data_IF_047609306858
#
_entry.id   IF_047609306858
#
_cell.length_a   1.000
_cell.length_b   1.000
_cell.length_c   1.000
_cell.angle_alpha   90.00
_cell.angle_beta   90.00
_cell.angle_gamma   90.00
#
_symmetry.space_group_name_H-M   'P 1'
#
loop_
_entity.id
_entity.type
_entity.pdbx_description
1 polymer ?
#
# COMPACT_ATOMS: atom_id res chain seq x y z
N UNK A 1 13.05 -5.19 -16.78
CA UNK A 1 11.62 -3.57 -16.53
C UNK A 1 12.66 -3.21 -15.34
N UNK A 2 12.81 -1.86 -16.02
CA UNK A 2 13.57 -0.62 -15.78
C UNK A 2 13.20 -0.01 -14.14
N UNK A 3 11.48 -0.40 -14.17
CA UNK A 3 10.56 -0.14 -13.51
C UNK A 3 10.79 -0.84 -11.87
N UNK A 4 11.06 -2.06 -12.11
CA UNK A 4 10.98 -2.90 -11.03
C UNK A 4 12.62 -2.73 -10.16
N UNK A 5 13.51 -2.77 -11.00
CA UNK A 5 14.78 -2.14 -10.41
C UNK A 5 15.16 -0.89 -9.60
N UNK A 6 14.12 0.15 -10.00
CA UNK A 6 14.35 1.31 -9.12
C UNK A 6 13.73 0.99 -8.02
N UNK A 7 12.40 0.29 -7.92
CA UNK A 7 11.86 -0.01 -6.82
C UNK A 7 12.78 -0.73 -5.68
N UNK A 8 13.33 -2.07 -6.38
CA UNK A 8 14.16 -2.75 -5.39
C UNK A 8 15.55 -1.90 -4.82
N UNK A 9 15.91 -0.83 -5.25
CA UNK A 9 16.89 0.31 -5.32
C UNK A 9 16.64 1.05 -3.69
N UNK A 10 14.75 1.68 -4.37
CA UNK A 10 14.39 2.51 -3.30
C UNK A 10 14.67 2.11 -1.96
N UNK A 11 13.87 0.87 -1.91
CA UNK A 11 13.96 -1.04 -0.48
C UNK A 11 15.11 -0.91 -0.03
N UNK A 12 15.96 -0.41 -0.59
CA UNK A 12 17.07 -0.45 0.39
C UNK A 12 17.38 0.44 2.21
N UNK A 13 16.78 1.07 1.65
CA UNK A 13 16.06 1.74 3.03
C UNK A 13 14.44 1.70 3.18
N UNK A 14 14.25 1.28 4.68
CA UNK A 14 12.71 1.51 5.12
C UNK A 14 12.36 2.62 5.13
N UNK A 15 11.08 2.81 3.93
CA UNK A 15 10.34 4.09 3.15
C UNK A 15 9.24 3.19 2.97
N UNK A 16 8.38 4.43 3.46
CA UNK A 16 6.60 4.62 3.67
C UNK A 16 6.33 4.24 1.99
N UNK A 17 5.15 3.89 1.78
CA UNK A 17 4.58 3.88 0.84
C UNK A 17 4.27 5.38 -0.11
N UNK A 18 3.96 6.34 0.91
CA UNK A 18 3.56 7.43 -0.13
C UNK A 18 5.20 8.42 -0.72
N UNK A 19 6.47 7.81 0.17
CA UNK A 19 7.59 8.21 -0.08
C UNK A 19 8.06 7.42 -1.70
N UNK A 20 7.46 6.36 -1.87
CA UNK A 20 8.00 5.74 -3.01
C UNK A 20 7.04 6.35 -3.98
N UNK A 21 5.46 6.61 -4.12
CA UNK A 21 4.68 7.14 -4.67
C UNK A 21 4.98 8.23 -5.24
N UNK A 22 5.46 9.23 -4.14
CA UNK A 22 6.53 11.18 -4.60
C UNK A 22 7.75 10.74 -5.51
N UNK A 23 8.41 9.65 -5.39
CA UNK A 23 9.67 9.77 -6.05
C UNK A 23 9.53 8.71 -6.94
N UNK A 24 8.48 8.09 -7.83
CA UNK A 24 8.52 7.58 -8.58
C UNK A 24 7.76 8.45 -9.28
N UNK A 25 6.46 9.11 -9.10
CA UNK A 25 5.94 10.36 -9.62
C UNK A 25 4.63 9.57 -9.87
N UNK A 26 4.14 8.23 -9.20
CA UNK A 26 3.04 7.64 -9.45
C UNK A 26 2.10 7.57 -8.73
N UNK A 27 0.46 7.53 -8.87
CA UNK A 27 -0.44 7.07 -8.29
C UNK A 27 -0.06 6.24 -7.26
N UNK A 28 -0.28 6.68 -5.93
CA UNK A 28 -0.29 5.59 -4.82
C UNK A 28 -0.87 4.47 -4.64
N UNK A 29 -2.35 4.40 -5.70
CA UNK A 29 -2.96 3.40 -5.92
C UNK A 29 -2.21 2.28 -6.96
N UNK A 30 -1.21 2.50 -8.13
CA UNK A 30 -0.73 2.37 -9.18
C UNK A 30 0.41 1.19 -8.01
N UNK A 31 1.21 2.38 -6.82
CA UNK A 31 2.34 1.79 -6.31
C UNK A 31 1.98 0.79 -5.10
N UNK A 32 0.77 1.04 -4.54
CA UNK A 32 0.42 -0.19 -3.60
C UNK A 32 0.16 -1.41 -4.59
N UNK A 33 -0.50 -1.41 -6.04
CA UNK A 33 -0.41 -2.56 -6.26
C UNK A 33 1.07 -3.34 -6.96
N UNK A 34 1.51 -2.43 -7.47
CA UNK A 34 3.36 -2.65 -7.38
C UNK A 34 3.45 -3.46 -6.82
N UNK A 35 3.87 -2.86 -5.14
CA UNK A 35 4.47 -3.26 -3.91
C UNK A 35 3.59 -4.91 -3.69
N UNK A 36 2.64 -4.80 -3.75
CA UNK A 36 2.16 -6.12 -3.11
C UNK A 36 2.07 -7.50 -4.08
N UNK A 37 2.27 -7.07 -5.84
CA UNK A 37 3.16 -8.01 -6.69
C UNK A 37 4.04 -8.56 -6.41
N UNK A 38 5.16 -7.58 -5.73
CA UNK A 38 6.70 -7.57 -5.37
C UNK A 38 7.00 -8.18 -3.70
N UNK A 39 5.75 -8.29 -3.00
CA UNK A 39 5.62 -9.05 -1.81
C UNK A 39 5.22 -10.11 -2.28
N UNK A 40 4.08 -10.49 -2.57
CA UNK A 40 3.94 -11.93 -3.30
C UNK A 40 4.85 -12.95 -3.72
N UNK A 41 5.85 -12.40 -4.42
CA UNK A 41 7.06 -12.90 -5.51
C UNK A 41 8.19 -13.16 -4.23
N UNK A 42 7.63 -12.48 -2.88
CA UNK A 42 8.78 -12.72 -1.70
C UNK A 42 10.20 -11.58 -2.13
N UNK A 43 9.89 -10.32 -3.11
CA UNK A 43 11.35 -9.83 -3.05
C UNK A 43 11.28 -8.82 -2.39
N UNK A 44 10.28 -7.99 -1.33
CA UNK A 44 10.22 -7.32 -0.48
C UNK A 44 9.25 -7.67 0.58
N UNK A 45 9.75 -6.81 1.67
CA UNK A 45 8.90 -7.21 2.83
C UNK A 45 8.58 -5.67 3.65
N UNK A 46 6.89 -5.89 3.60
CA UNK A 46 6.24 -4.78 3.53
C UNK A 46 5.97 -4.43 5.54
N UNK A 47 6.27 -3.83 6.17
CA UNK A 47 6.26 -3.69 7.30
C UNK A 47 5.26 -2.01 7.58
N UNK A 48 4.00 -2.86 7.89
CA UNK A 48 3.41 -1.87 8.49
C UNK A 48 2.87 -1.49 10.32
N UNK A 49 2.10 -0.41 10.72
CA UNK A 49 1.99 -0.41 11.45
C UNK A 49 0.34 -0.66 11.67
N UNK A 50 -0.04 -2.02 11.62
CA UNK A 50 -1.21 -2.50 11.95
C UNK A 50 -2.40 -1.94 11.31
N UNK A 51 -2.11 -2.38 9.72
CA UNK A 51 -3.37 -1.61 8.75
C UNK A 51 -3.04 -2.75 7.24
N UNK A 52 -2.82 -4.27 7.26
CA UNK A 52 -2.66 -4.94 6.31
C UNK A 52 -3.21 -4.84 5.48
N UNK A 53 -2.83 -4.59 4.11
CA UNK A 53 -3.88 -5.28 2.87
C UNK A 53 -4.97 -4.84 2.96
N UNK A 54 -5.41 -3.72 2.16
CA UNK A 54 -6.54 -2.97 0.95
C UNK A 54 -8.29 -3.93 1.38
N UNK A 55 -8.02 -3.69 3.01
CA UNK A 55 -9.67 -3.99 3.56
C UNK A 55 -9.70 -2.64 4.06
N UNK A 56 -10.86 -1.65 3.80
CA UNK A 56 -11.39 -1.00 4.62
C UNK A 56 -11.77 -1.50 5.90
N UNK A 57 -10.92 -1.01 6.90
CA UNK A 57 -11.40 -0.71 8.59
C UNK A 57 -12.54 -1.53 8.70
N UNK A 58 -12.87 -2.40 9.55
CA UNK A 58 -14.38 -3.28 10.19
C UNK A 58 -14.96 -2.05 10.80
N UNK A 59 -14.05 -1.28 11.64
CA UNK A 59 -14.99 -0.39 12.14
C UNK A 59 -15.21 1.20 11.68
N UNK A 60 -14.40 1.31 10.00
CA UNK A 60 -14.88 2.06 9.01
C UNK A 60 -16.37 1.48 8.53
N UNK A 61 -16.04 0.61 8.38
CA UNK A 61 -17.81 -0.04 7.75
C UNK A 61 -19.07 0.00 8.63
N UNK A 62 -18.28 -0.78 9.75
CA UNK A 62 -19.46 -0.91 10.77
C UNK A 62 -19.89 1.08 11.03
N UNK A 63 -19.40 1.64 11.19
CA UNK A 63 -19.79 3.49 11.11
C UNK A 63 -20.36 3.70 10.01
N UNK A 64 -20.20 3.56 8.96
CA UNK A 64 -21.29 3.85 7.86
C UNK A 64 -22.52 2.95 7.60
N UNK A 65 -22.25 1.65 8.18
CA UNK A 65 -23.15 1.05 7.89
C UNK A 65 -24.59 1.29 9.34
N UNK A 66 -23.91 2.19 10.04
CA UNK A 66 -24.44 2.60 11.21
C UNK A 66 -25.28 3.71 11.14
N UNK A 67 -24.58 4.75 10.18
CA UNK A 67 -25.14 5.77 9.65
C UNK A 67 -26.19 5.59 8.77
N UNK A 68 -26.25 4.84 7.64
CA UNK A 68 -27.14 4.76 7.00
C UNK A 68 -28.48 3.43 7.31
N UNK A 69 -28.24 3.22 8.87
CA UNK A 69 -29.86 2.59 9.38
C UNK A 69 -30.60 3.35 10.00
N UNK A 70 -29.84 4.84 10.12
CA UNK A 70 -30.25 6.11 11.15
C UNK A 70 -31.24 6.80 10.50
N UNK A 71 -31.37 6.73 8.98
CA UNK A 71 -31.88 7.67 8.19
C UNK A 71 -33.00 6.78 7.89
#
# INVERSE_FOLDING_TARGET
MPELQAIVELCRRMRTVAEISALLKMPLGVVRVLLSDLADQGKIRVYGTGHGTGQPDRALLERVLNGLRRL
#
